data_IF_050208512998
#
_entry.id   IF_050208512998
#
_cell.length_a   1.000
_cell.length_b   1.000
_cell.length_c   1.000
_cell.angle_alpha   90.00
_cell.angle_beta   90.00
_cell.angle_gamma   90.00
#
_symmetry.space_group_name_H-M   'P 1'
#
loop_
_entity.id
_entity.type
_entity.pdbx_description
1 polymer ?
#
# COMPACT_ATOMS: atom_id res chain seq x y z
N UNK A 1 -3.08 -20.72 -2.42
CA UNK A 1 -3.26 -19.34 -3.09
C UNK A 1 -2.22 -19.15 -3.75
N UNK A 2 -2.51 -18.31 -5.24
CA UNK A 2 -0.75 -17.63 -5.60
C UNK A 2 -1.38 -16.27 -5.87
N UNK A 3 -0.51 -15.05 -4.78
CA UNK A 3 -0.93 -13.95 -4.80
C UNK A 3 0.44 -13.52 -5.90
N UNK A 4 0.01 -12.41 -6.27
CA UNK A 4 0.62 -11.61 -7.17
C UNK A 4 0.92 -10.16 -6.35
N UNK A 5 1.94 -9.59 -6.87
CA UNK A 5 2.23 -8.15 -6.17
C UNK A 5 2.39 -7.61 -7.44
N UNK A 6 1.67 -6.97 -7.75
CA UNK A 6 2.22 -6.04 -9.10
C UNK A 6 2.77 -4.56 -7.96
N UNK A 7 4.09 -4.47 -8.32
CA UNK A 7 4.87 -3.21 -8.29
C UNK A 7 5.00 -2.33 -9.30
N UNK A 8 4.50 -1.16 -9.50
CA UNK A 8 3.95 -0.12 -10.75
C UNK A 8 5.42 0.49 -10.93
N UNK A 9 6.17 0.35 -10.28
CA UNK A 9 7.67 1.16 -10.59
C UNK A 9 8.48 -0.18 -10.69
N UNK A 10 9.66 0.64 -11.28
CA UNK A 10 10.67 -0.67 -11.42
C UNK A 10 11.90 -0.68 -10.86
N UNK A 11 11.35 -0.20 -9.23
CA UNK A 11 12.81 -0.50 -8.43
C UNK A 11 12.86 -1.52 -7.55
N UNK A 12 13.70 -1.97 -8.09
CA UNK A 12 13.89 -3.55 -7.89
C UNK A 12 13.77 -3.34 -5.83
N UNK A 13 14.47 -2.51 -5.38
CA UNK A 13 14.65 -2.35 -3.72
C UNK A 13 13.43 -2.17 -3.05
N UNK A 14 12.50 -1.85 -4.29
CA UNK A 14 11.24 -1.56 -3.57
C UNK A 14 10.32 -3.42 -3.41
N UNK A 15 10.69 -3.61 -4.69
CA UNK A 15 10.61 -5.62 -4.47
C UNK A 15 11.11 -5.99 -3.37
N UNK A 16 12.46 -6.06 -3.02
CA UNK A 16 12.86 -6.85 -2.14
C UNK A 16 12.38 -6.47 -0.78
N UNK A 17 12.16 -5.03 -0.69
CA UNK A 17 11.01 -4.44 0.79
C UNK A 17 9.54 -4.98 0.73
N UNK A 18 9.30 -5.24 -0.10
CA UNK A 18 7.71 -6.06 -0.21
C UNK A 18 7.76 -7.47 0.06
N UNK A 19 8.76 -8.11 -0.59
CA UNK A 19 8.78 -9.44 -0.30
C UNK A 19 9.22 -9.95 0.87
N UNK A 20 11.00 -8.73 1.73
CA UNK A 20 10.52 -8.98 2.88
C UNK A 20 9.36 -9.16 3.83
N UNK A 21 8.44 -8.29 3.72
CA UNK A 21 7.21 -8.33 4.88
C UNK A 21 6.03 -8.64 4.47
N UNK A 22 6.14 -9.72 3.22
CA UNK A 22 5.24 -10.41 2.71
C UNK A 22 5.32 -11.66 3.45
N UNK A 23 6.76 -12.86 2.52
CA UNK A 23 7.50 -13.70 2.70
C UNK A 23 6.78 -14.16 4.23
N UNK A 24 6.79 -13.86 5.16
CA UNK A 24 6.67 -14.45 6.56
C UNK A 24 5.41 -14.33 6.57
N UNK A 25 3.89 -13.93 6.03
CA UNK A 25 3.11 -14.16 6.44
C UNK A 25 2.05 -15.06 5.33
N UNK A 26 3.51 -15.35 4.74
CA UNK A 26 2.90 -16.89 3.49
C UNK A 26 3.17 -18.04 4.19
N UNK A 27 2.32 -19.10 4.15
CA UNK A 27 2.69 -19.99 4.84
C UNK A 27 2.21 -21.24 3.34
N UNK A 28 2.70 -22.07 3.04
CA UNK A 28 2.05 -22.94 2.34
C UNK A 28 0.55 -23.51 2.81
N UNK A 29 0.02 -23.52 1.54
CA UNK A 29 0.09 -24.07 0.43
C UNK A 29 0.29 -22.93 -0.61
N UNK A 30 -0.05 -21.85 0.32
CA UNK A 30 0.20 -19.91 -0.83
C UNK A 30 1.16 -20.13 -0.85
N UNK A 31 1.44 -19.30 -1.61
CA UNK A 31 2.49 -18.44 -2.74
C UNK A 31 2.53 -16.96 -2.95
N UNK A 32 3.98 -16.35 -3.28
CA UNK A 32 3.71 -15.27 -3.32
C UNK A 32 4.91 -14.93 -4.47
N UNK A 33 4.58 -13.89 -5.43
CA UNK A 33 5.39 -13.53 -6.29
C UNK A 33 5.31 -12.30 -6.52
N UNK A 34 6.33 -11.30 -6.40
CA UNK A 34 6.38 -10.07 -6.59
C UNK A 34 7.02 -9.57 -7.82
N UNK A 35 6.48 -8.92 -8.24
CA UNK A 35 6.95 -8.37 -9.95
C UNK A 35 6.64 -6.82 -10.41
N UNK A 36 7.58 -6.39 -10.81
CA UNK A 36 7.71 -4.84 -11.66
C UNK A 36 7.08 -4.68 -13.11
N UNK A 37 7.27 -3.64 -13.60
CA UNK A 37 7.04 -3.19 -14.72
C UNK A 37 7.87 -3.72 -15.55
N UNK A 38 8.29 -3.65 -16.80
CA UNK A 38 9.43 -4.17 -17.17
C UNK A 38 10.33 -2.95 -17.80
N UNK A 39 9.71 -1.49 -17.98
CA UNK A 39 10.03 -0.29 -18.22
C UNK A 39 8.97 0.75 -17.44
N UNK A 40 9.46 2.33 -17.37
CA UNK A 40 8.63 2.97 -16.91
C UNK A 40 8.85 3.81 -15.93
N UNK A 41 8.61 4.24 -14.57
CA UNK A 41 9.04 5.02 -13.52
C UNK A 41 9.47 4.37 -12.52
N UNK A 42 10.78 4.95 -12.01
CA UNK A 42 11.37 4.69 -11.18
C UNK A 42 11.05 4.70 -9.55
N UNK A 43 10.60 5.89 -9.89
CA UNK A 43 10.00 6.12 -8.37
C UNK A 43 8.10 7.20 -8.66
N UNK A 44 7.57 6.40 -8.02
CA UNK A 44 6.12 7.04 -7.95
C UNK A 44 5.86 8.14 -6.99
N UNK A 45 6.24 9.60 -7.01
CA UNK A 45 5.97 10.56 -6.39
C UNK A 45 4.74 11.62 -6.47
N UNK A 46 4.30 11.07 -7.75
CA UNK A 46 3.34 12.96 -8.19
C UNK A 46 1.91 12.03 -8.91
N UNK A 47 1.20 12.29 -8.83
CA UNK A 47 -0.24 11.94 -9.19
C UNK A 47 0.28 11.55 -10.63
N UNK A 48 0.55 12.42 -11.32
CA UNK A 48 0.66 12.84 -12.93
C UNK A 48 1.83 11.06 -12.88
N UNK A 49 2.93 11.05 -12.55
CA UNK A 49 3.18 9.94 -12.40
C UNK A 49 2.84 8.65 -12.19
N UNK A 50 2.05 8.37 -10.88
CA UNK A 50 0.89 7.56 -10.96
C UNK A 50 0.18 7.10 -12.07
N UNK A 51 -0.25 8.31 -12.19
CA UNK A 51 -1.87 7.58 -13.87
C UNK A 51 -0.37 7.05 -15.09
N UNK A 52 0.36 7.38 -15.28
CA UNK A 52 1.72 7.19 -16.53
C UNK A 52 1.69 5.41 -16.15
N UNK A 53 1.72 4.75 -14.77
CA UNK A 53 1.45 3.35 -14.73
C UNK A 53 0.38 2.64 -14.89
N UNK A 54 -0.44 3.34 -15.18
CA UNK A 54 -1.78 2.54 -15.27
C UNK A 54 -2.23 2.01 -16.59
N UNK A 55 -1.23 1.95 -17.44
CA UNK A 55 -1.54 1.10 -19.19
C UNK A 55 -0.64 -0.25 -18.64
N UNK A 56 0.48 -0.09 -17.96
CA UNK A 56 1.16 -1.00 -17.45
C UNK A 56 0.83 -1.82 -16.59
N UNK A 57 0.21 -1.70 -15.47
CA UNK A 57 -0.49 -2.30 -14.38
C UNK A 57 -1.66 -2.79 -15.08
N UNK A 58 -2.77 -2.62 -16.18
CA UNK A 58 -3.99 -2.69 -16.47
C UNK A 58 -3.15 -4.08 -17.71
N UNK A 59 -1.98 -4.02 -18.24
CA UNK A 59 -1.19 -5.17 -18.99
C UNK A 59 -1.18 -5.87 -18.04
N UNK A 60 -0.50 -6.19 -17.05
CA UNK A 60 0.00 -7.21 -15.97
C UNK A 60 -1.14 -7.88 -15.53
N UNK A 61 -2.65 -6.94 -15.26
CA UNK A 61 -3.21 -7.93 -14.69
C UNK A 61 -3.71 -8.31 -15.90
N UNK A 62 -4.57 -8.28 -17.17
CA UNK A 62 -4.51 -8.65 -18.50
C UNK A 62 -3.98 -10.11 -18.17
N UNK A 63 -2.58 -9.80 -18.39
CA UNK A 63 -1.87 -11.56 -18.87
C UNK A 63 -1.23 -12.05 -17.51
N UNK A 64 -2.25 -11.92 -16.27
CA UNK A 64 -1.55 -12.55 -15.10
C UNK A 64 -3.23 -12.96 -14.43
N UNK A 65 -4.47 -12.14 -14.64
CA UNK A 65 -5.20 -12.62 -13.67
C UNK A 65 -5.84 -14.13 -13.78
N UNK A 66 -5.97 -14.75 -14.50
CA UNK A 66 -6.13 -16.33 -14.74
C UNK A 66 -5.29 -17.01 -14.42
N UNK A 67 -3.95 -16.59 -13.91
CA UNK A 67 -2.96 -17.65 -13.63
C UNK A 67 -2.93 -17.76 -11.85
N UNK A 68 -3.57 -16.62 -11.23
CA UNK A 68 -3.22 -15.98 -9.81
C UNK A 68 -4.65 -16.48 -9.20
N UNK A 69 -4.72 -16.53 -7.55
CA UNK A 69 -5.76 -16.10 -6.74
C UNK A 69 -5.98 -14.72 -6.66
N UNK A 70 -4.88 -13.95 -6.60
CA UNK A 70 -5.08 -12.63 -6.67
C UNK A 70 -4.11 -11.89 -6.97
N UNK A 71 -4.38 -10.59 -7.10
CA UNK A 71 -3.40 -9.34 -7.30
C UNK A 71 -3.50 -8.36 -6.57
N UNK A 72 -2.54 -7.82 -6.02
CA UNK A 72 -1.98 -6.69 -5.41
C UNK A 72 -1.12 -5.14 -6.09
N UNK A 73 -1.98 -4.87 -5.75
CA UNK A 73 -0.98 -3.36 -7.26
C UNK A 73 -0.88 -2.53 -5.69
N UNK A 74 0.66 -2.14 -5.43
CA UNK A 74 1.85 -2.19 -4.81
C UNK A 74 2.18 -0.92 -4.78
N UNK A 75 1.34 0.45 -5.19
CA UNK A 75 1.74 1.76 -5.09
C UNK A 75 0.59 2.81 -4.66
N UNK A 76 0.95 3.32 -3.69
CA UNK A 76 -0.48 4.23 -2.92
C UNK A 76 -1.07 4.75 -3.38
N UNK A 77 -1.47 4.74 -4.59
CA UNK A 77 -2.52 5.85 -5.19
C UNK A 77 -3.47 4.65 -5.79
N UNK A 78 -2.81 3.26 -5.60
CA UNK A 78 -3.73 2.16 -6.27
C UNK A 78 -4.02 2.27 -8.02
N UNK A 79 -2.60 2.69 -8.84
CA UNK A 79 -3.21 3.21 -10.08
C UNK A 79 -3.88 2.53 -10.71
N UNK A 80 -5.10 2.70 -11.35
CA UNK A 80 -5.99 1.46 -12.58
C UNK A 80 -6.79 0.47 -11.24
N UNK A 81 -6.57 0.53 -10.17
CA UNK A 81 -7.35 -0.48 -9.38
C UNK A 81 -9.05 -0.79 -10.05
N UNK A 82 -9.81 0.71 -9.65
CA UNK A 82 -10.89 -0.10 -10.27
C UNK A 82 -11.12 -0.98 -11.74
N UNK A 83 -10.54 -0.38 -13.01
CA UNK A 83 -10.23 -1.10 -14.10
C UNK A 83 -9.90 -2.41 -13.96
N UNK A 84 -8.56 -2.62 -13.14
CA UNK A 84 -8.07 -3.98 -12.88
C UNK A 84 -9.29 -4.47 -12.04
N UNK A 85 -10.21 -4.72 -11.14
CA UNK A 85 -11.04 -5.22 -10.74
C UNK A 85 -12.04 -5.77 -11.63
N UNK A 86 -12.52 -4.22 -12.75
CA UNK A 86 -13.86 -4.47 -13.31
C UNK A 86 -13.29 -5.89 -14.55
N UNK A 87 -12.00 -6.08 -15.10
CA UNK A 87 -11.08 -7.29 -15.58
C UNK A 87 -10.76 -8.34 -15.77
N UNK A 88 -10.40 -8.58 -13.94
CA UNK A 88 -10.06 -9.39 -13.74
C UNK A 88 -11.07 -10.65 -13.26
N UNK A 89 -10.41 -11.77 -13.50
CA UNK A 89 -10.85 -13.12 -12.70
C UNK A 89 -11.02 -13.58 -11.64
N UNK A 90 -10.00 -13.10 -11.09
CA UNK A 90 -9.42 -12.82 -9.53
C UNK A 90 -9.19 -11.70 -8.90
N UNK A 91 -9.43 -12.26 -7.67
CA UNK A 91 -9.40 -10.79 -6.78
C UNK A 91 -8.45 -9.81 -6.59
N UNK A 92 -8.69 -8.42 -7.06
CA UNK A 92 -7.42 -7.37 -7.24
C UNK A 92 -7.68 -6.42 -5.72
N UNK A 93 -6.54 -6.19 -5.45
CA UNK A 93 -7.01 -5.02 -4.30
C UNK A 93 -5.79 -4.25 -4.09
N UNK A 94 -6.02 -2.66 -3.89
CA UNK A 94 -4.62 -1.65 -3.68
C UNK A 94 -4.43 -1.72 -2.50
N UNK A 95 -3.34 -1.36 -1.97
CA UNK A 95 -2.75 -1.59 -0.55
C UNK A 95 -3.15 0.13 0.10
N UNK A 96 -3.13 0.79 -0.59
CA UNK A 96 -3.92 2.00 -0.26
C UNK A 96 -5.62 2.05 0.23
N UNK A 97 -5.99 1.22 -0.76
CA UNK A 97 -7.96 0.45 -0.21
C UNK A 97 -7.75 -0.25 0.81
N UNK A 98 -6.94 -1.16 0.81
CA UNK A 98 -6.17 -1.95 1.46
C UNK A 98 -6.28 -1.54 3.39
N UNK A 99 -5.15 -0.57 2.98
CA UNK A 99 -4.74 0.12 4.26
C UNK A 99 -5.85 1.19 4.80
N UNK A 100 -6.75 1.69 4.10
CA UNK A 100 -7.48 2.94 4.65
C UNK A 100 -9.16 1.85 5.14
N UNK A 101 -9.64 0.73 4.89
CA UNK A 101 -10.01 0.00 4.93
C UNK A 101 -10.06 -0.67 6.45
N UNK A 102 -8.84 -1.43 6.71
CA UNK A 102 -8.63 -1.80 7.46
C UNK A 102 -8.48 -0.67 8.83
N UNK A 103 -7.94 0.42 8.46
CA UNK A 103 -7.43 1.10 9.69
C UNK A 103 -8.55 1.68 10.06
N UNK A 104 -10.09 2.16 8.76
CA UNK A 104 -11.53 2.57 9.33
C UNK A 104 -12.04 1.66 10.28
N UNK A 105 -11.41 0.11 10.27
CA UNK A 105 -12.39 -0.85 10.63
C UNK A 105 -11.92 -0.59 12.14
N UNK A 106 -10.44 -0.56 12.36
CA UNK A 106 -9.96 -0.26 13.49
C UNK A 106 -9.85 0.62 14.14
N UNK A 107 -10.44 2.00 13.93
CA UNK A 107 -10.58 2.75 14.34
C UNK A 107 -11.63 3.77 13.67
N UNK A 108 -12.02 4.84 14.84
CA UNK A 108 -13.16 6.40 14.90
C UNK A 108 -12.19 7.34 13.67
N UNK A 109 -11.04 7.66 13.45
CA UNK A 109 -10.59 8.03 12.85
C UNK A 109 -9.27 7.71 12.77
N UNK A 110 -8.53 8.44 11.64
CA UNK A 110 -7.02 7.53 11.10
C UNK A 110 -6.33 8.74 10.20
N UNK A 111 -5.01 8.55 10.41
CA UNK A 111 -4.10 9.37 9.78
C UNK A 111 -2.87 8.49 8.99
N UNK A 112 -2.83 9.36 7.27
CA UNK A 112 -1.76 8.97 6.99
C UNK A 112 -0.55 9.25 7.04
N UNK A 113 0.36 8.89 6.74
CA UNK A 113 1.49 9.41 6.37
C UNK A 113 2.71 8.84 5.24
N UNK A 114 2.84 9.46 4.57
CA UNK A 114 3.85 9.75 3.30
C UNK A 114 4.55 10.41 2.93
N UNK A 115 5.10 10.15 1.68
CA UNK A 115 6.42 11.03 1.04
C UNK A 115 5.99 12.21 0.04
N UNK A 116 5.97 13.03 -0.31
CA UNK A 116 5.90 13.77 -1.41
C UNK A 116 4.22 14.25 -1.48
N UNK A 117 4.73 15.59 -1.53
CA UNK A 117 3.68 16.35 -1.20
C UNK A 117 2.59 16.56 -2.18
N UNK A 118 2.77 15.99 -3.68
CA UNK A 118 1.68 16.52 -4.48
C UNK A 118 0.92 15.29 -4.32
N UNK A 119 0.89 14.39 -3.24
CA UNK A 119 0.02 13.20 -3.23
C UNK A 119 -1.52 13.09 -2.45
N UNK A 120 -0.72 13.98 -1.87
CA UNK A 120 -2.27 14.41 -0.56
C UNK A 120 -4.00 14.61 -1.44
N UNK A 121 -3.96 14.82 -2.33
CA UNK A 121 -4.79 15.18 -3.28
C UNK A 121 -5.44 13.65 -3.58
N UNK A 122 -4.74 13.24 -4.31
CA UNK A 122 -5.15 11.79 -4.57
C UNK A 122 -5.87 10.92 -3.92
N UNK A 123 -4.85 10.73 -2.46
CA UNK A 123 -5.32 9.97 -1.51
C UNK A 123 -6.45 10.40 -0.56
N UNK A 124 -7.11 11.41 -0.61
CA UNK A 124 -8.21 12.00 -0.21
C UNK A 124 -9.34 11.60 -0.94
N UNK A 125 -9.22 11.47 -2.32
CA UNK A 125 -10.34 11.34 -3.56
C UNK A 125 -10.21 9.80 -3.45
N UNK A 126 -9.03 8.78 -3.21
CA UNK A 126 -8.74 7.66 -2.92
C UNK A 126 -10.03 7.22 -1.56
N UNK A 127 -9.69 8.02 -0.28
CA UNK A 127 -10.71 7.80 0.97
C UNK A 127 -11.68 8.12 0.61
N UNK A 128 -12.36 9.08 -0.56
CA UNK A 128 -13.71 8.87 -0.66
C UNK A 128 -14.44 7.94 -1.25
N UNK A 129 -13.45 7.37 -2.32
CA UNK A 129 -13.85 6.44 -3.08
C UNK A 129 -14.19 5.07 -2.55
N UNK A 130 -13.38 4.80 -1.76
CA UNK A 130 -13.37 3.86 -0.31
C UNK A 130 -14.52 3.79 0.52
N UNK A 131 -15.15 5.09 0.63
CA UNK A 131 -16.06 5.48 1.24
C UNK A 131 -15.72 5.27 3.25
N UNK A 132 -14.24 5.99 3.11
CA UNK A 132 -13.42 5.95 4.65
C UNK A 132 -13.29 7.69 4.96
N UNK A 133 -13.94 8.91 3.43
CA UNK A 133 -13.09 10.03 3.64
C UNK A 133 -13.69 10.66 5.12
N UNK A 134 -14.30 10.22 5.64
CA UNK A 134 -15.37 10.63 6.80
C UNK A 134 -14.10 10.49 8.15
N UNK A 135 -13.66 9.28 8.17
CA UNK A 135 -12.60 8.92 8.99
C UNK A 135 -11.11 9.11 8.80
N UNK A 136 -11.01 9.62 7.69
CA UNK A 136 -9.73 9.78 7.56
C UNK A 136 -9.49 11.68 8.07
N UNK A 137 -8.29 11.83 9.16
CA UNK A 137 -7.99 13.06 9.90
C UNK A 137 -7.07 13.47 8.91
N UNK A 138 -6.35 13.61 8.10
CA UNK A 138 -5.03 14.10 7.81
C UNK A 138 -4.07 13.47 7.42
N UNK A 139 -3.56 13.54 5.99
CA UNK A 139 -2.42 13.31 5.20
C UNK A 139 -1.59 14.28 5.60
N UNK A 140 -0.11 13.79 5.89
CA UNK A 140 0.59 14.51 6.20
C UNK A 140 1.73 13.85 5.18
N UNK A 141 2.37 14.56 4.70
CA UNK A 141 3.50 13.95 3.81
C UNK A 141 4.62 14.83 4.64
N UNK A 142 5.77 13.77 4.12
CA UNK A 142 6.76 14.26 4.98
C UNK A 142 7.76 14.75 4.14
N UNK A 143 8.57 15.93 4.12
CA UNK A 143 9.44 16.62 2.76
C UNK A 143 10.81 15.98 2.09
N UNK A 144 10.74 14.72 2.51
CA UNK A 144 11.54 13.70 2.06
C UNK A 144 11.10 12.59 0.53
N UNK A 145 12.55 12.61 0.34
CA UNK A 145 12.30 11.57 -0.96
C UNK A 145 12.50 9.97 -0.78
N UNK A 146 11.83 9.14 -1.25
CA UNK A 146 11.82 7.65 -1.05
C UNK A 146 13.67 7.59 -1.13
N UNK A 147 14.52 8.42 -2.08
CA UNK A 147 15.77 7.87 -1.87
C UNK A 147 16.44 8.49 -0.57
N UNK A 148 16.14 9.53 -0.03
CA UNK A 148 16.44 9.81 1.69
C UNK A 148 16.31 9.44 2.44
N UNK A 149 15.25 8.99 2.33
CA UNK A 149 14.23 7.83 3.48
C UNK A 149 15.22 6.56 3.30
N UNK A 150 15.50 6.20 2.26
CA UNK A 150 16.92 4.57 1.94
C UNK A 150 17.78 5.34 2.41
N UNK A 151 18.28 6.09 2.31
CA UNK A 151 20.01 6.87 2.59
C UNK A 151 20.30 6.96 4.19
N UNK A 152 19.23 7.34 5.02
CA UNK A 152 18.78 7.52 6.49
C UNK A 152 17.91 6.63 7.02
N UNK A 153 18.36 6.39 7.07
CA UNK A 153 16.97 4.93 7.84
C UNK A 153 16.91 5.48 9.30
N UNK A 154 17.62 5.66 9.68
CA UNK A 154 17.29 6.29 11.19
C UNK A 154 17.01 7.82 11.27
N UNK A 155 16.94 8.23 10.26
CA UNK A 155 16.63 9.28 10.44
C UNK A 155 15.40 9.69 10.46
N UNK A 156 15.04 9.11 9.34
CA UNK A 156 13.52 8.53 9.29
C UNK A 156 13.08 8.15 9.85
N UNK A 157 13.47 6.95 10.94
CA UNK A 157 12.71 6.71 12.03
C UNK A 157 12.32 7.89 12.93
N UNK A 158 12.75 8.18 13.02
CA UNK A 158 12.41 9.77 14.12
C UNK A 158 11.42 10.37 13.53
N UNK A 159 11.30 10.61 12.24
CA UNK A 159 10.91 11.78 11.78
C UNK A 159 9.14 11.28 12.12
N UNK A 160 9.11 10.05 10.99
CA UNK A 160 7.74 9.22 11.35
C UNK A 160 7.37 9.15 12.61
N UNK A 161 8.19 8.59 13.57
CA UNK A 161 7.73 8.57 14.94
C UNK A 161 6.87 9.91 15.13
N UNK A 162 7.62 11.18 14.92
CA UNK A 162 6.96 11.94 15.36
C UNK A 162 6.10 12.95 14.62
N UNK A 163 6.35 12.34 13.34
CA UNK A 163 4.92 12.63 12.63
C UNK A 163 3.67 11.67 13.33
N UNK A 164 3.69 10.81 13.78
CA UNK A 164 2.13 9.92 14.28
C UNK A 164 2.33 10.50 15.25
N UNK A 165 2.90 10.92 16.32
CA UNK A 165 2.85 11.66 17.65
C UNK A 165 1.69 12.95 17.47
N UNK A 166 2.43 13.82 16.99
CA UNK A 166 1.90 14.80 15.75
C UNK A 166 0.07 14.60 15.79
N UNK A 167 0.31 13.95 14.74
CA UNK A 167 -1.75 13.38 14.30
C UNK A 167 -2.49 12.62 15.67
N UNK A 168 -1.99 11.46 16.10
CA UNK A 168 -2.27 10.97 17.73
C UNK A 168 -2.37 12.77 18.20
N UNK A 169 -1.99 13.32 18.61
CA UNK A 169 -2.35 14.39 19.62
C UNK A 169 -3.15 15.35 18.98
N UNK A 170 -2.88 15.88 17.86
CA UNK A 170 -3.87 17.22 17.27
C UNK A 170 -5.11 16.43 16.58
N UNK A 171 -4.95 15.40 16.24
CA UNK A 171 -6.21 15.03 15.16
C UNK A 171 -6.89 14.34 15.85
N UNK A 172 -6.37 13.50 17.27
CA UNK A 172 -7.44 12.37 18.19
C UNK A 172 -7.37 10.65 17.15
N UNK A 173 -6.18 10.54 16.35
CA UNK A 173 -6.78 9.02 15.63
C UNK A 173 -6.52 7.97 16.45
N UNK A 174 -7.16 6.85 16.07
CA UNK A 174 -6.73 5.59 17.12
C UNK A 174 -6.09 4.69 16.14
N UNK A 175 -5.33 5.02 14.72
CA UNK A 175 -4.84 4.16 13.90
C UNK A 175 -4.16 5.45 12.56
N UNK A 176 -2.79 4.67 12.88
CA UNK A 176 -2.22 5.07 11.28
C UNK A 176 -1.58 4.75 10.43
N UNK A 177 -1.58 4.87 9.07
CA UNK A 177 -1.03 4.58 7.61
C UNK A 177 0.18 5.08 7.48
N UNK A 178 1.56 4.10 7.28
CA UNK A 178 2.52 4.41 6.41
C UNK A 178 2.14 4.25 4.85
N UNK A 179 2.53 5.13 4.08
CA UNK A 179 1.73 4.67 2.93
C UNK A 179 2.70 4.92 2.02
N UNK A 180 3.41 3.59 0.88
CA UNK A 180 3.63 3.56 -0.10
C UNK A 180 4.60 2.40 -0.03
N UNK A 181 4.64 1.85 -1.04
CA UNK A 181 5.63 0.49 -1.42
C UNK A 181 6.86 0.67 -0.91
N UNK A 182 7.56 1.70 -1.37
CA UNK A 182 9.25 1.62 -0.93
C UNK A 182 8.88 2.08 0.27
N UNK A 183 8.27 2.24 1.09
CA UNK A 183 7.55 2.66 3.13
C UNK A 183 7.67 1.39 3.56
N UNK A 184 7.66 0.03 2.64
CA UNK A 184 7.25 -0.75 3.35
C UNK A 184 8.37 -1.56 4.53
N UNK A 185 8.24 -2.21 5.32
CA UNK A 185 8.59 -2.10 6.85
C UNK A 185 8.77 -0.99 7.56
N UNK A 186 8.78 0.30 7.65
CA UNK A 186 8.53 1.42 8.59
C UNK A 186 7.35 1.17 9.20
N UNK A 187 6.37 0.73 8.92
CA UNK A 187 5.31 0.94 10.31
C UNK A 187 5.57 -0.23 11.19
N UNK A 188 6.32 -1.43 10.78
CA UNK A 188 6.76 -2.63 11.98
C UNK A 188 7.70 -2.35 12.72
N UNK A 189 8.78 -1.23 11.98
CA UNK A 189 9.88 -0.51 12.72
C UNK A 189 9.49 0.44 13.53
N UNK A 190 8.16 1.10 13.81
CA UNK A 190 7.85 2.06 14.70
C UNK A 190 6.92 1.95 15.52
N UNK A 191 6.17 0.69 15.20
CA UNK A 191 5.05 0.25 15.98
C UNK A 191 5.29 0.29 17.50
N UNK A 192 6.35 -0.18 18.15
CA UNK A 192 6.14 -0.31 19.38
C UNK A 192 6.42 1.35 20.16
N UNK A 193 7.15 1.87 19.41
CA UNK A 193 6.95 3.47 19.97
C UNK A 193 5.90 4.51 20.01
N UNK A 194 4.34 3.57 19.73
CA UNK A 194 3.40 4.42 19.66
C UNK A 194 2.47 3.82 20.25
N UNK A 195 1.39 4.27 20.44
CA UNK A 195 0.17 4.01 21.11
C UNK A 195 -1.14 3.57 20.54
N UNK A 196 -1.33 3.66 19.42
CA UNK A 196 -2.03 2.78 18.13
C UNK A 196 -1.50 2.75 17.16
N UNK A 197 -2.13 1.45 16.66
CA UNK A 197 -2.08 0.49 15.27
C UNK A 197 -1.05 1.68 14.17
N UNK A 198 -0.17 1.41 13.98
CA UNK A 198 0.61 1.76 12.62
C UNK A 198 0.57 0.47 11.51
N UNK A 199 0.00 0.58 10.66
CA UNK A 199 -0.60 -0.36 9.41
C UNK A 199 0.60 -0.18 8.40
N UNK A 200 0.80 -1.01 7.33
CA UNK A 200 1.72 -0.79 6.45
C UNK A 200 0.41 -1.72 5.37
N UNK A 201 0.83 -0.60 4.33
CA UNK A 201 -0.53 -1.42 3.27
C UNK A 201 -0.31 -2.38 2.34
N UNK A 202 1.14 -2.99 2.28
CA UNK A 202 1.18 -4.34 1.47
C UNK A 202 1.03 -5.35 2.52
N UNK A 203 0.83 -5.08 3.78
CA UNK A 203 0.72 -6.09 4.86
C UNK A 203 -0.81 -6.41 4.81
N UNK A 204 -1.47 -5.02 5.07
CA UNK A 204 -3.04 -4.90 4.88
C UNK A 204 -3.39 -5.57 3.77
N UNK A 205 -2.33 -5.34 2.88
CA UNK A 205 -3.94 -6.13 1.40
C UNK A 205 -3.42 -7.84 1.60
N UNK A 206 -2.47 -8.01 1.54
CA UNK A 206 -2.20 -9.51 1.70
C UNK A 206 -3.10 -10.04 2.64
N UNK A 207 -3.05 -9.44 4.50
CA UNK A 207 -3.99 -10.13 5.42
C UNK A 207 -5.60 -10.15 4.64
N UNK A 208 -6.13 -9.11 4.13
CA UNK A 208 -7.26 -9.17 3.40
C UNK A 208 -7.58 -10.22 2.31
N UNK A 209 -6.20 -10.12 1.25
CA UNK A 209 -6.73 -11.64 0.44
C UNK A 209 -6.83 -13.06 0.89
N UNK A 210 -5.83 -13.36 2.03
CA UNK A 210 -5.56 -14.12 3.03
C UNK A 210 -6.88 -14.69 3.80
N UNK A 211 -7.70 -13.53 3.85
CA UNK A 211 -9.01 -13.48 4.62
C UNK A 211 -9.94 -13.70 3.75
N UNK A 212 -10.07 -12.90 2.72
CA UNK A 212 -11.15 -13.55 1.61
C UNK A 212 -11.90 -15.01 1.44
N UNK A 213 -13.30 -14.69 1.13
CA UNK A 213 -13.36 -16.33 0.55
C UNK A 213 -12.63 -17.27 -0.59
N UNK A 214 -12.34 -17.84 -0.37
CA UNK A 214 -11.47 -19.03 -1.40
C UNK A 214 -12.52 -18.72 -2.61
N UNK A 215 -12.92 -18.54 -3.53
CA UNK A 215 -13.20 -18.77 -4.21
C UNK A 215 -13.16 -20.07 -4.70
N UNK A 216 -13.62 -21.32 -4.06
CA UNK A 216 -13.77 -22.65 -4.62
C UNK A 216 -14.12 -22.56 -6.22
N UNK A 217 -12.69 -23.01 -6.93
CA UNK A 217 -12.53 -23.44 -8.19
C UNK A 217 -13.32 -24.74 -8.43
N UNK A 218 -14.77 -24.94 -8.41
CA UNK A 218 -15.51 -25.79 -8.32
C UNK A 218 -14.32 -26.66 -9.91
N UNK A 219 -13.92 -27.60 -9.96
CA UNK A 219 -13.36 -28.37 -11.02
C UNK A 219 -14.12 -29.00 -12.17
#
# INVERSE_FOLDING_TARGET
>A
MKXLIXNPNINSATNERIXAIXEPMIXXPDELEVVSXDSGIXLIETXKQSELTIPAVLAMVKARHTEVGAIIIAAFXDPGLKEAQSMASCTVVGISEAAMKTAANLAARFSIITLGXELGXAIKXNALSYGVANQLAAVXXLPWTVSQVSAXPKXXRXAFVDACKRTIIKDGVGAIIIGGGPLSGIADSIADDLPVPVLDGVRCAVEMVLMSPRXDVLS
#
